data_IF_932347520438
#
_entry.id   IF_932347520438
#
_cell.length_a   1.000
_cell.length_b   1.000
_cell.length_c   1.000
_cell.angle_alpha   90.00
_cell.angle_beta   90.00
_cell.angle_gamma   90.00
#
_symmetry.space_group_name_H-M   'P 1'
#
loop_
_entity.id
_entity.type
_entity.pdbx_description
1 polymer ?
#
# COMPACT_ATOMS: atom_id res chain seq x y z
N UNK A 1 -10.61 13.01 -5.44
CA UNK A 1 -9.94 15.10 -5.01
C UNK A 1 -9.53 14.99 -3.58
N UNK A 2 -10.20 14.90 -2.80
CA UNK A 2 -10.15 14.81 -1.75
C UNK A 2 -8.51 14.63 -1.40
N UNK A 3 -8.51 13.51 -1.46
CA UNK A 3 -7.37 12.30 -0.81
C UNK A 3 -5.44 13.36 -1.58
N UNK A 4 -6.29 13.44 -3.18
CA UNK A 4 -5.09 14.36 -3.70
C UNK A 4 -4.52 15.40 -3.17
N UNK A 5 -5.23 16.18 -3.15
CA UNK A 5 -5.20 17.50 -2.45
C UNK A 5 -4.68 17.30 -0.99
N UNK A 6 -4.96 16.39 -0.05
CA UNK A 6 -4.42 16.36 1.10
C UNK A 6 -2.93 15.78 0.92
N UNK A 7 -3.18 15.16 0.41
CA UNK A 7 -1.54 14.39 -0.16
C UNK A 7 -0.83 15.51 -1.18
N UNK A 8 -1.04 16.06 -1.83
CA UNK A 8 -0.29 17.21 -2.47
C UNK A 8 -0.08 18.70 -1.42
N UNK A 9 -0.65 18.99 -0.42
CA UNK A 9 -0.39 19.80 0.44
C UNK A 9 0.86 19.57 1.71
N UNK A 10 0.54 18.44 1.68
CA UNK A 10 1.46 17.22 2.63
C UNK A 10 3.21 17.84 2.57
N UNK A 11 3.44 18.66 3.72
CA UNK A 11 4.84 18.69 3.78
C UNK A 11 5.82 17.88 3.50
N UNK A 12 5.49 16.85 3.78
CA UNK A 12 6.75 15.73 3.78
C UNK A 12 6.16 15.06 2.44
N UNK A 13 4.79 15.03 1.76
CA UNK A 13 5.17 15.23 -0.01
C UNK A 13 6.05 16.15 -0.99
N UNK A 14 5.45 16.83 -0.28
CA UNK A 14 6.74 18.40 -1.18
C UNK A 14 7.92 18.06 -0.48
N UNK A 15 8.41 17.33 0.57
CA UNK A 15 10.22 17.33 0.97
C UNK A 15 10.51 16.44 0.16
N UNK A 16 10.06 15.12 0.05
CA UNK A 16 10.38 14.01 -0.28
C UNK A 16 10.43 13.87 -1.90
N UNK A 17 9.66 14.64 -2.36
CA UNK A 17 9.34 14.46 -4.27
C UNK A 17 10.31 16.46 -4.15
N UNK A 18 10.94 16.76 -3.93
CA UNK A 18 11.47 18.14 -3.76
C UNK A 18 11.07 19.32 -4.55
N UNK A 19 9.30 19.31 -4.13
CA UNK A 19 8.27 20.49 -5.20
C UNK A 19 8.88 21.64 -4.14
N UNK A 20 9.09 21.49 -3.09
CA UNK A 20 9.15 22.75 -2.28
C UNK A 20 10.35 23.73 -2.89
N UNK A 21 11.55 23.40 -3.51
CA UNK A 21 12.13 23.58 -4.09
C UNK A 21 11.96 24.45 -5.42
N UNK A 22 11.07 23.61 -6.22
CA UNK A 22 10.34 24.22 -7.56
C UNK A 22 10.25 25.56 -7.56
N UNK A 23 10.99 26.10 -8.76
CA UNK A 23 10.20 27.62 -9.02
C UNK A 23 10.31 27.83 -10.46
N UNK A 24 9.71 28.87 -10.44
CA UNK A 24 8.73 29.13 -11.82
C UNK A 24 10.10 29.70 -12.71
N UNK A 25 10.52 29.40 -13.98
CA UNK A 25 11.28 30.28 -15.07
C UNK A 25 11.76 31.05 -15.09
N UNK A 26 10.48 32.18 -14.77
CA UNK A 26 10.44 33.84 -14.82
C UNK A 26 10.54 33.98 -13.87
N UNK A 27 10.74 33.61 -12.96
CA UNK A 27 9.91 34.17 -11.36
C UNK A 27 11.56 34.74 -11.27
N UNK A 28 11.65 35.61 -10.22
CA UNK A 28 12.52 37.02 -9.71
C UNK A 28 13.17 36.83 -8.08
N UNK A 29 14.38 36.38 -8.26
CA UNK A 29 14.65 36.10 -6.52
C UNK A 29 15.81 35.08 -6.11
N UNK A 30 17.49 36.05 -6.16
CA UNK A 30 18.11 35.37 -5.43
C UNK A 30 18.68 33.91 -5.96
N UNK A 31 20.53 34.14 -6.15
CA UNK A 31 21.66 33.64 -6.51
C UNK A 31 21.94 32.26 -6.16
N UNK A 32 20.37 31.10 -5.70
CA UNK A 32 20.60 29.72 -5.92
C UNK A 32 19.36 29.10 -5.96
N UNK A 33 19.29 28.71 -8.19
CA UNK A 33 17.76 28.02 -7.62
C UNK A 33 17.75 27.03 -8.44
N UNK A 34 17.77 25.82 -7.89
CA UNK A 34 17.27 24.60 -8.62
C UNK A 34 16.06 25.33 -9.56
N UNK A 35 16.02 24.95 -10.50
CA UNK A 35 14.91 25.63 -11.60
C UNK A 35 13.28 24.95 -11.60
N UNK A 36 12.57 24.60 -12.34
CA UNK A 36 11.54 23.71 -12.47
C UNK A 36 12.32 22.47 -11.95
N UNK A 37 11.21 21.99 -11.00
CA UNK A 37 11.39 20.04 -10.56
C UNK A 37 10.04 19.50 -11.04
N UNK A 38 10.50 18.53 -12.16
CA UNK A 38 9.52 17.89 -12.61
C UNK A 38 9.41 16.76 -11.45
N UNK A 39 10.10 16.34 -10.47
CA UNK A 39 9.94 15.31 -10.09
C UNK A 39 8.37 15.41 -9.53
N UNK A 40 7.72 15.80 -8.63
CA UNK A 40 6.34 15.67 -8.09
C UNK A 40 5.46 15.88 -9.17
N UNK A 41 5.51 16.74 -10.24
CA UNK A 41 4.18 16.54 -11.47
C UNK A 41 4.39 14.98 -12.24
N UNK A 42 5.63 14.72 -12.14
CA UNK A 42 5.72 12.86 -12.91
C UNK A 42 4.66 12.30 -11.60
N UNK A 43 5.28 12.24 -10.82
CA UNK A 43 4.66 10.88 -9.36
C UNK A 43 3.33 11.35 -9.57
N UNK A 44 2.67 12.73 -9.37
CA UNK A 44 1.69 12.76 -9.30
C UNK A 44 0.47 12.21 -10.27
N UNK A 45 1.14 12.20 -11.88
CA UNK A 45 0.22 11.94 -13.02
C UNK A 45 0.62 9.68 -12.93
N UNK A 46 2.29 9.59 -12.63
CA UNK A 46 2.13 8.11 -12.58
C UNK A 46 1.75 7.51 -11.30
N UNK A 47 2.00 7.47 -10.79
CA UNK A 47 2.10 7.04 -9.07
C UNK A 47 0.79 7.11 -9.03
N UNK A 48 0.44 8.37 -8.62
CA UNK A 48 -0.74 8.72 -7.55
C UNK A 48 -2.15 8.83 -8.31
N UNK A 49 -2.07 8.85 -9.87
CA UNK A 49 -3.24 9.11 -10.78
C UNK A 49 -3.45 8.33 -11.87
N UNK A 50 -2.86 8.77 -13.13
CA UNK A 50 -3.25 8.18 -14.25
C UNK A 50 -2.08 7.00 -14.46
N UNK A 51 -1.15 6.33 -13.79
CA UNK A 51 -0.73 5.06 -14.19
C UNK A 51 0.83 5.62 -14.99
N UNK A 52 1.44 4.98 -15.31
CA UNK A 52 2.58 4.48 -16.15
C UNK A 52 1.98 4.55 -17.46
N UNK A 53 0.95 3.85 -17.59
CA UNK A 53 0.23 3.94 -19.25
C UNK A 53 -0.78 4.40 -19.76
N UNK A 54 -0.61 6.00 -18.31
CA UNK A 54 -1.84 7.03 -18.06
C UNK A 54 -2.11 8.30 -19.43
N UNK A 55 -1.36 7.97 -20.49
CA UNK A 55 -1.36 8.54 -21.63
C UNK A 55 -0.71 10.02 -21.84
N UNK A 56 -0.54 10.80 -20.68
CA UNK A 56 0.47 11.88 -20.58
C UNK A 56 1.50 11.37 -21.38
N UNK A 57 2.11 12.77 -22.01
CA UNK A 57 3.41 13.30 -22.36
C UNK A 57 4.34 13.77 -21.27
N UNK A 58 5.69 13.83 -22.23
CA UNK A 58 6.66 14.60 -21.35
C UNK A 58 6.41 16.10 -21.00
N UNK A 59 5.78 16.54 -21.88
CA UNK A 59 5.13 18.02 -22.07
C UNK A 59 4.10 18.16 -20.71
N UNK A 60 3.28 17.57 -20.78
CA UNK A 60 2.25 17.42 -19.51
C UNK A 60 2.77 17.47 -18.38
N UNK A 61 4.08 16.60 -18.52
CA UNK A 61 5.01 16.51 -16.82
C UNK A 61 5.03 17.68 -16.89
N UNK A 62 6.39 18.35 -17.67
CA UNK A 62 6.42 20.05 -17.36
C UNK A 62 5.47 20.84 -17.08
N UNK A 63 4.57 20.84 -18.32
CA UNK A 63 3.17 21.91 -17.76
C UNK A 63 2.15 21.45 -15.92
N UNK A 64 2.41 20.34 -15.94
CA UNK A 64 2.01 19.98 -14.17
C UNK A 64 2.81 20.56 -12.86
N UNK A 65 4.36 20.33 -13.73
CA UNK A 65 5.46 20.97 -12.98
C UNK A 65 5.53 22.51 -12.95
N UNK A 66 4.89 23.00 -13.77
CA UNK A 66 4.67 24.90 -13.51
C UNK A 66 3.53 24.88 -13.19
N UNK A 67 2.47 24.12 -13.10
CA UNK A 67 1.51 24.83 -12.10
C UNK A 67 1.56 24.89 -10.56
N UNK A 68 2.64 23.69 -10.21
CA UNK A 68 3.08 23.45 -8.65
C UNK A 68 3.79 24.03 -8.30
N UNK A 69 4.68 25.07 -9.31
CA UNK A 69 5.92 26.26 -8.59
C UNK A 69 5.20 26.78 -7.65
N UNK A 70 6.17 27.33 -6.90
CA UNK A 70 5.59 27.94 -5.33
C UNK A 70 5.21 27.74 -4.05
N UNK A 71 4.65 25.86 -4.42
CA UNK A 71 3.87 25.07 -3.74
C UNK A 71 4.95 24.40 -2.65
N UNK A 72 5.48 25.16 -1.63
CA UNK A 72 6.28 25.16 -0.59
C UNK A 72 6.02 24.27 0.73
N UNK A 73 7.00 24.85 1.49
CA UNK A 73 7.03 24.35 2.82
C UNK A 73 7.20 25.48 4.01
N UNK A 74 7.34 26.12 4.65
CA UNK A 74 7.03 27.10 5.33
C UNK A 74 8.28 26.48 6.32
N UNK A 75 9.47 26.94 6.66
CA UNK A 75 10.73 26.75 7.09
C UNK A 75 11.17 24.90 7.26
N UNK A 76 10.85 24.49 6.32
CA UNK A 76 11.14 22.84 6.22
C UNK A 76 12.66 22.60 7.11
N UNK A 77 13.07 22.92 7.51
CA UNK A 77 14.24 22.44 8.62
C UNK A 77 13.78 22.39 9.92
N UNK A 78 12.56 22.85 10.21
CA UNK A 78 11.97 22.64 11.36
C UNK A 78 10.67 21.70 11.28
N UNK A 79 10.32 20.78 10.77
CA UNK A 79 8.75 20.70 10.44
C UNK A 79 7.87 21.13 9.20
N UNK A 80 7.49 22.59 9.77
CA UNK A 80 6.90 23.19 8.55
C UNK A 80 5.39 23.12 8.18
N UNK A 81 4.60 24.16 7.28
CA UNK A 81 3.48 23.67 7.02
C UNK A 81 3.60 24.10 5.76
N UNK A 82 2.66 23.51 4.90
CA UNK A 82 2.39 23.72 3.51
C UNK A 82 2.33 25.68 3.51
N UNK A 83 3.09 26.02 2.30
CA UNK A 83 2.61 27.86 2.22
C UNK A 83 2.85 27.93 0.58
N UNK A 84 2.12 28.74 0.35
CA UNK A 84 2.07 28.92 -0.91
C UNK A 84 2.95 30.31 -1.25
N UNK A 85 3.67 30.37 -2.19
CA UNK A 85 4.59 31.66 -2.81
C UNK A 85 4.84 31.99 -3.66
N UNK A 86 3.87 32.98 -3.87
CA UNK A 86 3.67 33.49 -5.75
C UNK A 86 4.81 33.96 -5.80
N UNK A 87 5.39 34.76 -5.63
CA UNK A 87 6.77 35.26 -6.03
C UNK A 87 7.92 34.08 -6.28
N UNK A 88 7.57 32.54 -6.38
CA UNK A 88 8.40 31.69 -7.05
C UNK A 88 7.61 30.91 -8.36
N UNK A 89 5.85 30.97 -8.63
CA UNK A 89 5.23 30.74 -9.09
C UNK A 89 5.43 31.08 -10.82
N UNK A 90 5.33 30.11 -11.67
CA UNK A 90 5.35 30.39 -13.02
C UNK A 90 4.13 30.90 -13.41
N UNK A 91 4.25 32.60 -14.08
CA UNK A 91 2.25 32.87 -14.19
C UNK A 91 1.82 32.90 -15.23
N UNK A 92 3.01 32.10 -16.30
CA UNK A 92 2.81 31.63 -17.89
C UNK A 92 0.95 31.38 -17.59
N UNK A 93 0.32 31.35 -19.63
CA UNK A 93 -0.57 30.19 -19.80
C UNK A 93 0.40 28.66 -19.99
N UNK A 94 -1.01 28.12 -19.08
CA UNK A 94 0.02 26.11 -19.15
C UNK A 94 -1.16 25.66 -19.70
N UNK A 95 -0.78 24.21 -20.17
CA UNK A 95 -1.53 23.22 -21.06
C UNK A 95 -1.09 21.93 -20.26
N UNK A 96 -2.51 21.51 -19.39
CA UNK A 96 -2.17 20.41 -19.26
C UNK A 96 -3.61 19.32 -19.46
N UNK A 97 -3.10 17.91 -19.84
CA UNK A 97 -4.11 17.11 -20.52
C UNK A 97 -4.73 17.52 -22.08
N UNK A 98 -4.52 18.43 -22.82
CA UNK A 98 -5.14 19.10 -23.72
C UNK A 98 -6.23 20.20 -22.79
N UNK A 99 -6.39 20.36 -21.93
CA UNK A 99 -7.17 21.37 -21.06
C UNK A 99 -6.19 22.67 -20.62
N UNK A 100 -6.38 23.85 -21.15
CA UNK A 100 -5.82 25.12 -21.21
C UNK A 100 -6.29 25.69 -19.54
N UNK A 101 -5.12 26.07 -18.94
CA UNK A 101 -4.85 27.04 -17.37
C UNK A 101 -4.56 28.20 -17.97
N UNK A 102 -5.65 29.26 -17.88
CA UNK A 102 -5.28 30.63 -18.07
C UNK A 102 -3.74 31.27 -17.23
N UNK A 103 -3.00 32.41 -17.95
CA UNK A 103 -2.04 32.60 -17.04
C UNK A 103 -2.07 33.42 -15.79
N UNK A 104 -1.69 33.85 -14.78
CA UNK A 104 -2.27 35.08 -13.53
C UNK A 104 -3.04 33.72 -12.53
N UNK A 105 -3.33 32.56 -12.26
CA UNK A 105 -3.92 31.47 -11.63
C UNK A 105 -3.58 31.88 -9.92
N UNK A 106 -1.80 31.02 -9.92
CA UNK A 106 -1.45 31.20 -8.98
C UNK A 106 -1.66 30.19 -8.59
N UNK A 107 -1.64 29.81 -7.15
CA UNK A 107 -2.33 28.53 -6.25
C UNK A 107 -2.92 27.88 -7.08
N UNK A 108 -4.27 28.64 -7.91
CA UNK A 108 -5.08 28.26 -8.40
C UNK A 108 -5.12 27.16 -9.57
N UNK A 109 -3.55 26.99 -10.24
CA UNK A 109 -3.19 26.30 -11.04
C UNK A 109 -3.10 24.87 -10.86
N UNK A 110 -2.16 24.77 -9.47
CA UNK A 110 -2.22 23.32 -8.62
C UNK A 110 -3.71 22.67 -8.60
N UNK A 111 -4.59 23.45 -7.87
CA UNK A 111 -6.15 23.03 -8.06
C UNK A 111 -6.82 23.20 -9.25
N UNK A 112 -6.36 23.24 -10.27
CA UNK A 112 -7.07 22.83 -11.46
C UNK A 112 -6.49 21.84 -11.81
N UNK A 113 -5.12 21.20 -12.01
CA UNK A 113 -4.43 20.35 -12.27
C UNK A 113 -5.24 18.80 -11.25
N UNK A 114 -5.47 19.32 -10.20
CA UNK A 114 -5.67 18.01 -9.33
C UNK A 114 -7.16 17.55 -9.45
N UNK A 115 -7.81 18.48 -9.79
CA UNK A 115 -9.57 18.78 -10.36
C UNK A 115 -9.32 18.16 -11.64
N UNK A 116 -8.63 18.34 -12.66
CA UNK A 116 -8.54 17.72 -13.90
C UNK A 116 -7.83 16.30 -13.90
N UNK A 117 -7.09 15.70 -12.91
CA UNK A 117 -6.08 14.72 -12.86
C UNK A 117 -7.10 13.76 -12.00
N UNK A 118 -7.90 13.99 -10.92
CA UNK A 118 -9.06 13.44 -10.38
C UNK A 118 -10.46 12.86 -10.78
N UNK A 119 -10.52 13.36 -12.08
CA UNK A 119 -11.10 13.18 -12.94
C UNK A 119 -11.44 12.29 -14.26
N UNK A 120 -9.95 12.34 -14.86
CA UNK A 120 -9.44 12.02 -15.72
C UNK A 120 -10.03 10.06 -15.52
N UNK A 121 -10.33 9.94 -16.89
CA UNK A 121 -10.70 8.14 -16.85
C UNK A 121 -9.01 7.19 -16.47
N UNK A 122 -8.33 7.57 -16.67
CA UNK A 122 -6.75 6.73 -16.62
C UNK A 122 -7.19 6.26 -14.79
N UNK A 123 -7.31 7.60 -14.01
CA UNK A 123 -7.32 7.75 -12.37
C UNK A 123 -8.67 6.93 -12.01
N UNK A 124 -9.77 7.05 -12.61
CA UNK A 124 -10.68 6.23 -12.06
C UNK A 124 -10.67 4.57 -12.80
N UNK A 125 -9.84 3.97 -13.86
CA UNK A 125 -9.11 2.87 -13.93
C UNK A 125 -7.98 2.33 -12.87
N UNK A 126 -7.07 3.68 -13.03
CA UNK A 126 -5.86 3.14 -11.79
C UNK A 126 -5.97 2.79 -10.48
N UNK A 127 -7.07 3.80 -10.02
CA UNK A 127 -7.65 3.61 -8.18
C UNK A 127 -8.37 1.93 -8.40
N UNK A 128 -8.99 2.30 -9.52
CA UNK A 128 -10.22 0.95 -9.75
C UNK A 128 -9.11 -0.79 -9.31
N UNK A 129 -8.08 -0.85 -10.68
CA UNK A 129 -7.61 -2.05 -10.21
C UNK A 129 -6.56 -2.36 -9.09
N UNK A 130 -6.09 -0.92 -8.79
CA UNK A 130 -5.07 -0.95 -7.59
C UNK A 130 -6.01 -1.50 -6.29
N UNK A 131 -7.63 -1.11 -6.03
CA UNK A 131 -8.21 -2.08 -4.81
C UNK A 131 -8.61 -2.92 -5.87
N UNK A 132 -8.92 -3.44 -6.75
CA UNK A 132 -9.30 -5.02 -7.10
C UNK A 132 -7.91 -5.65 -6.44
N UNK A 133 -6.54 -5.23 -7.24
CA UNK A 133 -5.50 -5.89 -6.73
C UNK A 133 -5.66 -6.55 -5.29
N UNK A 134 -5.85 -5.06 -4.37
CA UNK A 134 -5.44 -5.41 -2.88
C UNK A 134 -6.74 -6.40 -2.47
N UNK A 135 -8.11 -6.50 -3.04
CA UNK A 135 -9.16 -7.06 -2.39
C UNK A 135 -9.78 -8.15 -3.18
N UNK A 136 -9.39 -8.42 -3.96
CA UNK A 136 -9.86 -9.69 -5.10
C UNK A 136 -8.48 -10.63 -5.25
N UNK A 137 -8.25 -10.29 -6.17
CA UNK A 137 -6.96 -11.48 -6.42
C UNK A 137 -5.32 -10.46 -7.37
N UNK A 138 -4.69 -10.83 -7.23
CA UNK A 138 -3.38 -10.39 -7.94
C UNK A 138 -3.40 -9.65 -9.42
N UNK A 139 -4.14 -10.79 -10.13
CA UNK A 139 -4.75 -10.20 -11.39
C UNK A 139 -6.29 -10.16 -11.37
N UNK A 140 -6.77 -9.38 -11.62
CA UNK A 140 -8.25 -9.12 -11.18
C UNK A 140 -8.97 -8.90 -12.47
N UNK A 141 -10.32 -9.55 -13.07
CA UNK A 141 -10.41 -9.56 -14.05
C UNK A 141 -10.86 -8.28 -14.89
N UNK A 142 -10.29 -7.92 -15.94
CA UNK A 142 -10.39 -6.65 -16.82
C UNK A 142 -12.40 -5.88 -16.69
N UNK A 143 -13.12 -6.89 -16.91
CA UNK A 143 -14.46 -6.27 -16.63
C UNK A 143 -15.03 -5.59 -14.76
N UNK A 144 -14.82 -6.06 -14.13
CA UNK A 144 -14.66 -6.05 -13.12
C UNK A 144 -13.91 -4.62 -12.54
N UNK A 145 -12.99 -4.31 -13.08
CA UNK A 145 -11.76 -3.20 -12.95
C UNK A 145 -12.86 -2.06 -13.83
N UNK A 146 -13.45 -2.45 -15.12
CA UNK A 146 -14.23 -1.28 -15.73
C UNK A 146 -15.37 -0.97 -15.47
N UNK A 147 -16.28 -2.17 -14.46
CA UNK A 147 -17.58 -1.58 -13.57
C UNK A 147 -17.28 -0.88 -12.71
N UNK A 148 -16.04 -1.57 -12.12
CA UNK A 148 -15.35 0.01 -10.81
C UNK A 148 -14.86 1.20 -11.27
N UNK A 149 -14.45 1.43 -12.50
CA UNK A 149 -13.88 2.91 -12.78
C UNK A 149 -15.33 3.49 -13.43
N UNK A 150 -16.56 3.17 -14.08
CA UNK A 150 -17.39 3.43 -14.45
C UNK A 150 -18.21 4.03 -13.42
N UNK A 151 -17.81 3.15 -12.03
CA UNK A 151 -18.63 3.87 -11.01
C UNK A 151 -17.93 4.69 -10.19
N UNK A 152 -17.10 5.05 -10.54
CA UNK A 152 -15.75 5.87 -9.91
C UNK A 152 -16.58 7.17 -10.93
N UNK A 153 -16.52 7.23 -11.81
CA UNK A 153 -16.36 8.22 -12.52
C UNK A 153 -18.10 8.75 -12.54
N UNK A 154 -19.21 7.97 -12.81
CA UNK A 154 -20.56 8.41 -11.97
C UNK A 154 -21.06 8.95 -10.30
N UNK A 155 -20.40 8.48 -9.54
CA UNK A 155 -19.35 9.22 -8.41
C UNK A 155 -19.50 9.92 -8.23
N UNK A 156 -18.10 10.61 -9.39
CA UNK A 156 -17.03 11.34 -9.06
C UNK A 156 -15.80 11.13 -8.13
N UNK A 157 -16.41 10.00 -8.09
CA UNK A 157 -14.75 9.54 -7.13
C UNK A 157 -15.10 9.34 -5.74
N UNK A 158 -16.48 8.89 -5.92
CA UNK A 158 -17.06 8.68 -3.99
C UNK A 158 -16.31 7.04 -4.13
N UNK A 159 -15.06 6.57 -3.38
CA UNK A 159 -14.46 5.30 -2.91
C UNK A 159 -15.25 4.46 -2.23
N UNK A 160 -16.33 4.84 -1.61
CA UNK A 160 -17.00 4.03 -1.00
C UNK A 160 -18.27 3.24 -1.81
N UNK A 161 -18.56 3.89 -3.02
CA UNK A 161 -19.20 3.05 -3.94
C UNK A 161 -18.58 2.32 -4.78
N UNK A 162 -17.25 2.64 -5.03
CA UNK A 162 -16.17 1.98 -5.83
C UNK A 162 -16.23 0.63 -5.00
N UNK A 163 -16.22 0.75 -3.72
CA UNK A 163 -16.28 -0.38 -3.00
C UNK A 163 -17.11 -1.18 -2.89
N UNK A 164 -18.44 -0.47 -2.42
CA UNK A 164 -20.11 -1.06 -2.84
C UNK A 164 -20.25 -1.88 -4.15
N UNK A 165 -19.16 -1.58 -5.29
CA UNK A 165 -19.58 -2.23 -6.75
C UNK A 165 -19.12 -3.55 -6.65
N UNK A 166 -17.40 -3.18 -5.87
CA UNK A 166 -16.74 -4.24 -6.09
C UNK A 166 -16.91 -5.58 -5.04
N UNK A 167 -17.53 -5.20 -3.82
CA UNK A 167 -17.95 -6.23 -2.28
C UNK A 167 -19.52 -6.92 -2.97
N UNK A 168 -20.10 -6.45 -4.05
CA UNK A 168 -21.17 -6.57 -4.68
C UNK A 168 -21.05 -7.69 -5.72
N UNK A 169 -19.84 -7.48 -6.59
CA UNK A 169 -19.72 -8.46 -7.76
C UNK A 169 -19.60 -9.79 -7.51
N UNK A 170 -19.75 -10.68 -8.70
CA UNK A 170 -19.86 -12.21 -8.22
C UNK A 170 -18.58 -12.75 -8.16
N UNK A 171 -17.36 -11.62 -8.97
CA UNK A 171 -15.76 -11.95 -9.14
C UNK A 171 -14.91 -12.04 -7.65
N UNK A 172 -15.64 -11.43 -6.58
CA UNK A 172 -15.16 -10.97 -5.24
C UNK A 172 -15.58 -12.24 -4.31
N UNK A 173 -16.55 -12.89 -4.58
CA UNK A 173 -17.09 -14.08 -4.03
C UNK A 173 -16.72 -15.31 -5.00
N UNK A 174 -16.22 -15.45 -5.80
CA UNK A 174 -15.79 -16.34 -6.34
C UNK A 174 -14.68 -17.13 -6.05
N UNK A 175 -14.99 -18.56 -6.08
CA UNK A 175 -13.97 -19.75 -5.74
C UNK A 175 -12.57 -19.14 -5.72
N UNK A 176 -12.23 -19.09 -7.15
CA UNK A 176 -11.07 -18.73 -7.17
C UNK A 176 -10.24 -17.65 -6.56
N UNK A 177 -11.19 -16.51 -6.21
CA UNK A 177 -10.94 -15.39 -5.55
C UNK A 177 -10.60 -15.67 -3.74
N UNK A 178 -11.26 -16.82 -3.58
CA UNK A 178 -11.32 -17.11 -2.08
C UNK A 178 -9.59 -17.13 -1.49
N UNK A 179 -8.88 -16.94 -0.84
CA UNK A 179 -8.06 -17.42 -0.54
C UNK A 179 -6.57 -17.74 -1.00
N UNK A 180 -6.97 -16.89 -2.47
CA UNK A 180 -5.96 -17.02 -3.62
C UNK A 180 -4.82 -16.19 -3.11
N UNK A 181 -4.68 -14.73 -2.36
CA UNK A 181 -3.70 -13.61 -1.76
C UNK A 181 -2.78 -14.53 -0.92
N UNK A 182 -1.23 -14.06 -1.32
CA UNK A 182 -0.62 -14.30 0.00
C UNK A 182 -0.60 -13.10 0.82
N UNK A 183 -0.55 -13.34 2.21
CA UNK A 183 -0.37 -12.51 3.25
C UNK A 183 0.80 -11.50 2.91
N UNK A 184 1.02 -10.10 2.71
CA UNK A 184 2.19 -9.75 3.11
C UNK A 184 2.40 -9.85 4.76
N UNK A 185 4.13 -9.60 4.91
CA UNK A 185 4.59 -9.39 6.16
C UNK A 185 3.74 -8.98 7.31
N UNK A 186 3.20 -8.31 7.24
CA UNK A 186 2.55 -7.31 7.77
C UNK A 186 1.22 -7.99 8.40
N UNK A 187 0.50 -8.28 7.17
CA UNK A 187 -0.73 -9.28 7.23
C UNK A 187 -0.66 -10.97 8.22
N UNK A 188 0.74 -10.92 7.71
CA UNK A 188 0.58 -12.70 8.36
C UNK A 188 0.67 -12.30 9.95
N UNK A 189 2.03 -11.38 10.33
CA UNK A 189 2.42 -10.97 11.73
C UNK A 189 1.43 -10.49 12.76
N UNK A 190 0.50 -9.97 11.91
CA UNK A 190 -1.26 -9.62 12.83
C UNK A 190 -1.69 -10.76 12.47
N UNK A 191 -2.28 -11.13 11.74
CA UNK A 191 -3.03 -12.60 11.85
C UNK A 191 -2.52 -13.65 12.37
N UNK A 192 -1.46 -13.90 12.77
CA UNK A 192 -0.68 -14.71 13.47
C UNK A 192 -0.87 -14.34 15.01
N UNK A 193 -0.76 -13.06 15.69
CA UNK A 193 -0.96 -12.32 17.10
C UNK A 193 -2.66 -12.38 17.35
N UNK A 194 -3.04 -12.40 16.51
CA UNK A 194 -4.84 -12.58 16.35
C UNK A 194 -5.04 -14.00 16.80
N UNK A 195 -4.55 -14.91 15.94
CA UNK A 195 -5.03 -16.68 15.66
C UNK A 195 -4.21 -17.35 17.09
N UNK A 196 -3.46 -16.63 17.91
CA UNK A 196 -2.65 -17.37 18.28
C UNK A 196 -3.01 -17.22 19.89
N UNK A 197 -3.89 -15.47 20.27
CA UNK A 197 -4.48 -15.12 20.99
C UNK A 197 -3.21 -14.14 21.75
N UNK A 198 -2.06 -13.66 21.27
CA UNK A 198 -0.64 -13.52 22.09
C UNK A 198 -1.10 -11.47 23.16
N UNK A 199 -0.85 -12.40 24.00
CA UNK A 199 -0.52 -10.23 24.39
C UNK A 199 0.61 -9.97 24.22
N UNK A 200 0.55 -8.74 24.08
CA UNK A 200 1.23 -7.81 23.66
C UNK A 200 1.63 -6.67 24.28
N UNK A 201 2.77 -6.59 24.71
CA UNK A 201 3.34 -5.71 25.94
C UNK A 201 4.03 -4.67 25.47
N UNK A 202 5.11 -4.70 24.02
CA UNK A 202 5.80 -4.30 23.47
C UNK A 202 5.85 -4.41 22.28
N UNK A 203 6.09 -3.38 21.43
CA UNK A 203 6.07 -3.48 19.63
C UNK A 203 7.30 -3.68 18.95
N UNK A 204 8.50 -3.72 19.49
CA UNK A 204 9.62 -3.64 19.05
C UNK A 204 9.75 -4.60 18.48
N UNK A 205 10.00 -5.69 19.34
CA UNK A 205 10.31 -7.09 19.06
C UNK A 205 9.85 -7.29 17.27
N UNK A 206 8.24 -7.28 17.24
CA UNK A 206 7.39 -7.16 16.15
C UNK A 206 7.71 -6.14 14.91
N UNK A 207 8.35 -5.36 15.21
CA UNK A 207 9.27 -4.25 14.46
C UNK A 207 9.99 -4.87 13.61
N UNK A 208 11.18 -5.55 14.60
CA UNK A 208 12.36 -6.14 14.00
C UNK A 208 11.78 -7.44 13.16
N UNK A 209 11.03 -8.02 13.59
CA UNK A 209 10.79 -9.14 12.92
C UNK A 209 9.84 -8.93 11.19
N UNK A 210 9.21 -7.50 11.19
CA UNK A 210 8.98 -7.10 10.12
C UNK A 210 10.01 -6.65 9.39
N UNK A 211 10.90 -5.90 9.61
CA UNK A 211 11.85 -5.53 9.19
C UNK A 211 12.97 -6.73 8.15
N UNK A 212 12.87 -8.26 8.71
CA UNK A 212 13.92 -9.33 8.61
C UNK A 212 12.86 -9.84 7.43
N UNK A 213 11.01 -9.72 7.75
CA UNK A 213 10.35 -10.35 6.23
C UNK A 213 10.34 -9.47 5.57
N UNK A 214 11.03 -8.28 4.97
CA UNK A 214 11.29 -7.35 3.71
C UNK A 214 10.13 -6.21 4.01
N UNK A 215 9.70 -6.26 4.92
CA UNK A 215 8.12 -5.33 4.81
C UNK A 215 8.39 -4.04 6.63
N UNK A 216 9.56 -3.44 6.81
CA UNK A 216 9.67 -2.75 7.38
C UNK A 216 8.93 -1.41 7.43
N UNK A 217 7.99 -1.28 8.61
CA UNK A 217 7.37 0.21 9.06
C UNK A 217 7.94 1.63 8.14
N UNK A 218 7.25 1.70 7.62
CA UNK A 218 7.79 3.25 7.22
C UNK A 218 8.60 3.15 6.78
N UNK A 219 9.48 1.93 5.82
CA UNK A 219 10.86 2.00 5.79
C UNK A 219 10.79 2.02 4.50
N UNK A 220 10.09 2.26 3.26
CA UNK A 220 9.65 1.94 2.27
C UNK A 220 10.10 3.11 1.60
N UNK A 221 11.35 2.69 0.42
CA UNK A 221 12.06 4.27 0.26
C UNK A 221 11.31 4.49 -0.99
N UNK A 222 10.55 4.03 -2.00
CA UNK A 222 9.91 4.69 -2.95
C UNK A 222 8.43 5.45 -2.42
N UNK A 223 8.15 6.64 -3.12
CA UNK A 223 6.56 6.46 -2.64
C UNK A 223 5.61 5.74 -2.85
N UNK A 224 5.07 4.51 -3.27
CA UNK A 224 4.90 3.86 -4.01
C UNK A 224 4.02 2.98 -2.75
N UNK A 225 5.25 2.79 -1.46
CA UNK A 225 4.04 1.99 -0.56
C UNK A 225 4.84 0.39 -1.17
N UNK A 226 4.41 -0.19 -0.20
CA UNK A 226 4.28 -2.04 -0.32
C UNK A 226 3.43 -2.48 -0.95
N UNK A 227 4.08 -3.38 -2.07
CA UNK A 227 3.19 -4.48 -3.49
C UNK A 227 1.78 -4.51 -2.41
N UNK A 228 0.90 -4.43 -3.15
CA UNK A 228 -0.54 -5.47 -3.04
C UNK A 228 -0.22 -6.49 -3.64
N UNK A 229 0.53 -7.08 -4.43
CA UNK A 229 1.08 -8.40 -5.00
C UNK A 229 1.53 -9.21 -3.72
N UNK A 230 0.87 -10.71 -4.01
CA UNK A 230 1.31 -11.82 -3.66
C UNK A 230 3.04 -12.00 -4.10
N UNK A 231 3.06 -12.02 -5.17
CA UNK A 231 4.11 -12.29 -5.92
C UNK A 231 5.40 -12.11 -5.30
N UNK A 232 5.49 -10.34 -5.00
CA UNK A 232 6.64 -9.34 -3.98
C UNK A 232 6.89 -10.17 -2.98
N UNK A 233 6.34 -11.17 -2.24
CA UNK A 233 6.01 -11.79 -0.69
C UNK A 233 6.76 -13.16 -1.16
N UNK A 234 6.58 -14.04 -1.72
CA UNK A 234 7.23 -15.22 -1.98
C UNK A 234 8.39 -15.26 -2.69
N UNK A 235 9.40 -16.20 -2.08
CA UNK A 235 10.56 -16.25 -2.61
C UNK A 235 10.87 -17.51 -1.84
N UNK A 236 12.06 -18.42 -1.63
CA UNK A 236 12.54 -18.96 -0.80
C UNK A 236 12.82 -18.72 0.55
N UNK A 237 13.44 -17.47 0.39
CA UNK A 237 13.70 -17.12 1.72
C UNK A 237 13.09 -16.34 2.52
N UNK A 238 11.84 -15.74 1.99
CA UNK A 238 10.63 -15.65 2.70
C UNK A 238 9.98 -16.46 2.95
N UNK A 239 10.21 -17.17 2.51
CA UNK A 239 9.08 -18.94 3.17
C UNK A 239 9.61 -19.33 4.25
N UNK A 240 11.41 -19.82 4.36
CA UNK A 240 11.93 -19.55 5.41
C UNK A 240 11.42 -18.77 6.76
N UNK A 241 11.65 -17.12 6.20
CA UNK A 241 11.51 -16.47 7.61
C UNK A 241 10.50 -16.33 7.69
N UNK A 242 8.87 -16.50 6.97
CA UNK A 242 7.61 -16.74 7.74
C UNK A 242 7.82 -17.89 8.57
N UNK A 243 8.38 -19.01 8.57
CA UNK A 243 8.49 -20.03 9.36
C UNK A 243 8.63 -19.86 10.59
N UNK A 244 10.47 -18.92 10.51
CA UNK A 244 10.90 -18.98 11.71
C UNK A 244 10.25 -17.77 12.41
N UNK A 245 9.84 -16.78 11.90
CA UNK A 245 8.77 -15.61 12.41
C UNK A 245 7.77 -17.07 13.12
N UNK A 246 7.24 -17.66 12.82
CA UNK A 246 5.79 -18.74 13.62
C UNK A 246 6.89 -19.34 14.54
N UNK A 247 8.04 -20.14 14.37
CA UNK A 247 8.52 -21.10 15.74
C UNK A 247 8.99 -19.66 16.54
N UNK A 248 9.45 -18.62 16.68
CA UNK A 248 9.74 -17.52 17.48
C UNK A 248 8.75 -17.36 18.09
N UNK A 249 7.21 -16.92 17.29
CA UNK A 249 5.87 -16.26 17.88
C UNK A 249 5.62 -17.78 18.65
N UNK A 250 5.40 -18.99 17.97
CA UNK A 250 4.37 -20.25 19.48
C UNK A 250 5.39 -20.67 20.59
N UNK A 251 7.00 -20.29 20.61
CA UNK A 251 7.59 -20.75 21.16
C UNK A 251 8.38 -19.07 22.43
N UNK A 252 7.84 -17.90 22.27
CA UNK A 252 8.07 -17.03 23.17
C UNK A 252 9.12 -16.51 23.10
N UNK A 253 9.87 -16.75 21.82
CA UNK A 253 10.96 -15.95 21.22
C UNK A 253 11.23 -14.40 21.19
N UNK A 254 9.64 -13.71 20.83
CA UNK A 254 9.71 -12.51 20.11
C UNK A 254 9.61 -11.69 21.50
N UNK A 255 10.37 -10.51 21.89
CA UNK A 255 10.11 -9.65 23.02
C UNK A 255 9.20 -8.67 22.99
N UNK A 256 8.72 -8.90 23.94
CA UNK A 256 7.52 -7.62 24.28
C UNK A 256 6.15 -8.81 24.10
N UNK A 257 5.84 -10.22 23.31
CA UNK A 257 4.98 -11.05 22.98
C UNK A 257 4.65 -11.98 23.36
N UNK A 258 3.95 -12.03 24.05
CA UNK A 258 3.58 -14.17 24.63
C UNK A 258 2.65 -14.44 24.37
N UNK A 259 2.43 -15.83 24.19
CA UNK A 259 1.77 -16.57 23.49
C UNK A 259 1.39 -17.89 24.52
N UNK A 260 0.21 -17.84 24.86
CA UNK A 260 -0.30 -19.29 25.89
C UNK A 260 -0.76 -19.96 25.37
N UNK A 261 0.23 -21.45 25.53
CA UNK A 261 -0.22 -22.71 24.38
C UNK A 261 -0.10 -23.28 25.55
N UNK A 262 -1.28 -24.78 25.71
CA UNK A 262 -0.95 -25.48 26.81
C UNK A 262 0.13 -26.66 26.90
N UNK A 263 0.90 -27.01 27.61
CA UNK A 263 1.74 -27.83 28.00
C UNK A 263 2.10 -29.14 27.02
N UNK A 264 0.75 -29.69 26.49
CA UNK A 264 0.00 -30.70 25.90
C UNK A 264 -1.04 -30.37 25.14
N UNK A 265 -1.41 -31.47 23.79
CA UNK A 265 -2.79 -31.04 23.21
C UNK A 265 -3.00 -32.99 23.18
N UNK A 266 -4.19 -33.16 23.60
CA UNK A 266 -4.83 -34.75 23.05
C UNK A 266 -4.80 -34.72 21.89
N UNK A 267 -5.32 -34.14 20.94
CA UNK A 267 -5.62 -34.37 19.47
C UNK A 267 -4.91 -32.74 18.96
N UNK A 268 -3.97 -32.74 17.97
CA UNK A 268 -3.49 -31.69 16.80
C UNK A 268 -4.46 -31.11 16.25
N UNK A 269 -5.17 -31.80 16.17
CA UNK A 269 -6.20 -31.00 15.20
C UNK A 269 -7.07 -30.53 15.70
N UNK A 270 -7.33 -30.10 17.09
CA UNK A 270 -7.85 -29.18 17.92
C UNK A 270 -7.43 -27.92 17.64
N UNK A 271 -6.43 -27.99 18.17
CA UNK A 271 -5.23 -26.93 17.97
C UNK A 271 -4.89 -25.83 16.69
N UNK A 272 -4.81 -26.81 15.91
CA UNK A 272 -5.06 -26.45 14.10
C UNK A 272 -6.43 -26.00 13.83
N UNK A 273 -7.18 -26.12 13.84
CA UNK A 273 -9.31 -25.75 13.84
C UNK A 273 -9.01 -24.66 14.80
N UNK A 274 -8.77 -24.45 16.35
CA UNK A 274 -8.63 -22.99 16.26
C UNK A 274 -7.79 -22.02 16.22
N UNK A 275 -6.42 -22.29 15.55
CA UNK A 275 -5.55 -21.55 14.83
C UNK A 275 -6.34 -20.53 13.47
N UNK A 276 -6.75 -21.56 12.37
CA UNK A 276 -7.06 -21.53 11.40
C UNK A 276 -8.71 -21.02 11.02
N UNK A 277 -9.59 -21.68 11.99
CA UNK A 277 -10.84 -21.55 11.57
C UNK A 277 -11.75 -22.56 10.64
N UNK A 278 -10.73 -22.83 10.03
CA UNK A 278 -11.03 -23.64 8.93
C UNK A 278 -10.41 -25.30 8.99
N UNK A 279 -10.21 -26.05 8.00
CA UNK A 279 -9.93 -26.99 8.03
C UNK A 279 -8.62 -27.04 7.60
N UNK A 280 -7.36 -27.60 7.45
CA UNK A 280 -6.59 -27.86 6.79
C UNK A 280 -6.84 -29.02 5.29
N UNK A 281 -5.93 -28.67 4.51
CA UNK A 281 -5.63 -29.46 3.16
C UNK A 281 -5.06 -30.90 3.56
N UNK A 282 -5.56 -32.42 3.24
CA UNK A 282 -4.77 -33.19 3.45
C UNK A 282 -3.05 -32.98 3.32
N UNK A 283 -3.18 -32.39 2.31
CA UNK A 283 -1.26 -32.38 2.13
C UNK A 283 -0.94 -31.31 3.19
N UNK A 284 -1.49 -30.18 3.22
CA UNK A 284 -0.85 -29.27 4.66
C UNK A 284 -1.05 -30.53 6.15
N UNK A 285 -2.13 -31.09 6.34
CA UNK A 285 -1.96 -31.55 7.86
C UNK A 285 -0.85 -33.09 7.69
N UNK A 286 -0.92 -33.68 6.44
CA UNK A 286 0.26 -34.99 6.34
C UNK A 286 2.05 -34.00 6.83
N UNK A 287 1.96 -32.87 6.32
CA UNK A 287 3.33 -31.91 5.88
C UNK A 287 3.69 -32.07 7.95
N UNK A 288 2.85 -31.26 8.79
CA UNK A 288 2.52 -30.94 9.86
C UNK A 288 2.66 -32.31 10.61
N UNK A 289 2.11 -33.37 10.89
CA UNK A 289 2.32 -34.43 11.22
C UNK A 289 3.45 -34.66 11.03
N UNK A 290 4.21 -35.03 9.91
CA UNK A 290 5.35 -35.45 9.43
C UNK A 290 6.24 -34.63 10.26
N UNK A 291 6.24 -32.93 10.44
CA UNK A 291 7.24 -32.39 10.98
C UNK A 291 7.20 -32.41 12.50
N UNK A 292 6.09 -32.47 12.77
CA UNK A 292 5.67 -32.58 14.72
C UNK A 292 6.53 -33.67 15.12
N UNK A 293 6.71 -35.22 14.15
CA UNK A 293 6.63 -36.48 14.38
C UNK A 293 6.15 -36.97 15.31
N UNK A 294 6.32 -38.47 16.40
CA UNK A 294 5.50 -38.99 17.06
C UNK A 294 5.24 -38.60 18.26
N UNK A 295 5.51 -37.54 19.08
CA UNK A 295 5.54 -36.94 20.53
C UNK A 295 4.85 -35.57 19.99
N UNK A 296 4.23 -35.29 18.57
CA UNK A 296 3.71 -34.05 18.60
C UNK A 296 2.47 -33.89 19.51
N UNK A 297 1.77 -34.60 20.19
CA UNK A 297 0.79 -33.87 21.40
C UNK A 297 1.59 -33.25 22.67
N UNK A 298 2.81 -33.25 23.00
CA UNK A 298 3.46 -33.10 23.57
C UNK A 298 4.68 -32.10 23.36
N UNK A 299 4.05 -31.20 21.77
CA UNK A 299 5.00 -29.91 21.18
C UNK A 299 4.16 -28.97 20.78
N UNK A 300 3.39 -28.44 21.59
CA UNK A 300 2.27 -27.58 21.10
C UNK A 300 2.43 -26.31 20.52
N UNK A 301 3.52 -26.07 20.80
CA UNK A 301 4.11 -24.42 20.05
C UNK A 301 4.67 -25.13 18.56
N UNK A 302 5.47 -26.35 18.42
CA UNK A 302 6.24 -26.87 17.05
C UNK A 302 4.25 -27.36 16.45
N UNK A 303 3.52 -27.63 16.30
CA UNK A 303 2.17 -27.84 16.09
C UNK A 303 1.85 -26.73 15.66
N UNK A 304 1.92 -25.66 16.29
CA UNK A 304 0.95 -24.11 16.16
C UNK A 304 1.74 -23.55 14.86
N UNK A 305 3.52 -23.14 15.07
CA UNK A 305 4.11 -23.15 14.37
C UNK A 305 4.18 -23.18 12.92
N UNK A 306 4.09 -24.56 13.03
CA UNK A 306 3.90 -25.48 11.48
C UNK A 306 2.10 -25.22 10.84
N UNK A 307 1.57 -25.11 11.84
CA UNK A 307 -0.13 -24.50 11.28
C UNK A 307 0.24 -23.20 10.59
N UNK A 308 0.73 -22.36 11.19
CA UNK A 308 1.12 -20.90 11.00
C UNK A 308 1.82 -20.43 9.42
N UNK A 309 2.95 -21.95 9.96
CA UNK A 309 3.05 -22.28 8.18
C UNK A 309 2.50 -22.46 7.07
N UNK A 310 1.29 -23.00 7.35
CA UNK A 310 0.69 -24.04 6.34
C UNK A 310 -0.49 -22.48 4.99
N UNK A 311 0.01 -23.04 4.22
CA UNK A 311 -1.20 -22.60 2.94
C UNK A 311 -2.29 -22.01 3.22
N UNK A 312 -3.14 -22.68 3.91
CA UNK A 312 -4.11 -22.14 4.57
C UNK A 312 -4.12 -20.67 5.23
N UNK A 313 -2.74 -20.44 6.50
CA UNK A 313 -2.62 -19.51 7.11
C UNK A 313 -2.06 -18.81 6.41
N UNK A 314 -0.99 -18.66 5.44
CA UNK A 314 -0.34 -17.88 4.72
C UNK A 314 -1.29 -16.79 3.84
N UNK A 315 -2.48 -17.11 3.65
CA UNK A 315 -3.26 -17.08 2.17
C UNK A 315 -4.38 -16.23 2.82
N UNK A 316 -5.08 -15.27 1.97
CA UNK A 316 -6.40 -14.48 2.34
C UNK A 316 -7.30 -14.37 1.00
#
# INVERSE_FOLDING_TARGET
>A
KDLLLATAESPAMLFYLDNFQSVGPEAHGGKRRTGLNENYGRELMELHTLGVDGGYTQHDVTEVARCFTGWTIRDPRHGGGFEFRDRLHDHGEKTVLGVKIPAGGGMDDGLRVLDILARHPSTARFISKSLAIRFVSDNPPPALIDRMAATFTATDGDLREVLRQMLRSPQFWARDAYRTKLKSPFEMVVSALRATNANVDLTTGLAQQLQTLGQPLYRKQEPTGYSNKGSEWINSASLLARMNFALALTSNHVGGVRVDLPPSVSDPGQLERRLLMTDLSPEARAAIEKGAGPDAPSRPALIAALTLGSPEFQRR
#
